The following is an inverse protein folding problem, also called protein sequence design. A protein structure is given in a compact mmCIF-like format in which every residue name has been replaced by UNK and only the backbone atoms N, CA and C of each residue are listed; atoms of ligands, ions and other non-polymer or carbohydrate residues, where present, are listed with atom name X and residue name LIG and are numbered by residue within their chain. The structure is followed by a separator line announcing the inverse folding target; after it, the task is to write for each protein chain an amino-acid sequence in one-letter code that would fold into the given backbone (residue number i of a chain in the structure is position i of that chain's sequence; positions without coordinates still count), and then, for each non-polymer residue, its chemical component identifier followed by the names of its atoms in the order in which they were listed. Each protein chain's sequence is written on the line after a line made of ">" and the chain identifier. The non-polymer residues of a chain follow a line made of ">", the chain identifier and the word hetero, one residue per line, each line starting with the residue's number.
data_IF_050991249199
#
_entry.id   IF_050991249199
#
_cell.length_a   1.000
_cell.length_b   1.000
_cell.length_c   1.000
_cell.angle_alpha   90.00
_cell.angle_beta   90.00
_cell.angle_gamma   90.00
#
_symmetry.space_group_name_H-M   'P 1'
#
loop_
_entity.id
_entity.type
_entity.pdbx_description
1 polymer ?
#
# COMPACT_ATOMS: atom_id res chain seq x y z
N UNK A 1 51.62 -3.11 26.13
CA UNK A 1 49.85 -3.07 25.53
C UNK A 1 49.37 -2.81 25.16
N UNK A 2 49.06 -3.71 23.96
CA UNK A 2 48.81 -3.16 22.61
C UNK A 2 46.61 -3.12 22.44
N UNK A 3 46.41 -1.82 22.18
CA UNK A 3 45.12 -1.80 22.62
C UNK A 3 44.23 -1.64 21.04
N UNK A 4 43.88 -3.01 20.82
CA UNK A 4 42.60 -3.33 19.39
C UNK A 4 41.92 -2.22 19.31
N UNK A 5 41.86 -1.29 18.50
CA UNK A 5 40.71 -0.34 18.31
C UNK A 5 39.66 -0.63 17.44
N UNK A 6 38.15 -1.19 17.94
CA UNK A 6 37.78 -1.53 16.75
C UNK A 6 36.65 -0.37 16.32
N UNK A 7 36.70 -0.45 15.26
CA UNK A 7 36.28 0.51 13.70
C UNK A 7 34.92 0.27 13.74
N UNK A 8 33.87 0.46 14.01
CA UNK A 8 32.49 0.95 13.92
C UNK A 8 32.02 1.53 12.48
N UNK A 9 32.21 0.84 11.14
CA UNK A 9 31.68 1.04 9.95
C UNK A 9 30.21 1.49 10.18
N UNK A 10 29.46 2.63 10.43
CA UNK A 10 28.21 2.98 10.29
C UNK A 10 27.89 3.13 8.58
N UNK A 11 26.82 2.46 8.11
CA UNK A 11 26.56 2.30 6.84
C UNK A 11 25.39 2.98 7.03
N UNK A 12 25.17 4.01 6.80
CA UNK A 12 24.13 5.41 6.34
C UNK A 12 22.80 4.84 4.93
N UNK A 13 22.42 4.44 5.37
CA UNK A 13 21.60 4.14 3.79
C UNK A 13 20.58 5.06 3.63
N UNK A 14 21.04 5.99 2.87
CA UNK A 14 20.16 7.32 1.75
C UNK A 14 18.88 6.39 0.95
N UNK A 15 18.02 6.64 1.43
CA UNK A 15 16.99 6.48 0.85
C UNK A 15 16.68 7.88 -0.31
N UNK A 16 16.97 7.14 -1.49
CA UNK A 16 16.63 8.12 -2.54
C UNK A 16 14.34 7.86 -2.95
N UNK A 17 14.27 8.74 -2.65
CA UNK A 17 12.83 9.35 -2.70
C UNK A 17 12.72 9.90 -4.30
N UNK A 18 12.52 8.78 -5.30
CA UNK A 18 12.49 9.08 -6.68
C UNK A 18 10.63 9.20 -6.78
N UNK A 19 10.42 10.28 -6.46
CA UNK A 19 8.86 10.80 -7.09
C UNK A 19 8.39 10.87 -8.52
N UNK A 20 8.05 10.51 -8.83
CA UNK A 20 7.36 11.24 -10.20
C UNK A 20 5.79 11.56 -10.03
N UNK A 21 5.69 12.89 -9.92
CA UNK A 21 4.37 12.97 -9.80
C UNK A 21 3.14 12.89 -10.87
N UNK A 22 2.55 11.82 -10.43
CA UNK A 22 0.95 11.74 -10.95
C UNK A 22 0.07 11.71 -9.85
N UNK A 23 -0.86 12.49 -10.44
CA UNK A 23 -1.58 13.44 -9.28
C UNK A 23 -2.88 11.88 -9.53
N UNK A 24 -3.34 11.58 -8.37
CA UNK A 24 -4.52 10.60 -7.86
C UNK A 24 -4.46 9.71 -7.08
N UNK A 25 -3.49 8.61 -7.84
CA UNK A 25 -3.60 6.97 -7.13
C UNK A 25 -1.90 7.08 -6.14
N UNK A 26 -1.25 7.98 -5.66
CA UNK A 26 -0.12 7.75 -4.69
C UNK A 26 0.07 6.99 -3.78
N UNK A 27 0.60 6.37 -3.46
CA UNK A 27 0.31 5.58 -2.16
C UNK A 27 1.24 6.82 -1.21
N UNK A 28 0.25 6.52 0.39
CA UNK A 28 0.33 7.21 1.23
C UNK A 28 1.80 6.96 2.13
N UNK A 29 1.81 5.49 1.78
CA UNK A 29 3.74 5.57 2.40
C UNK A 29 4.00 4.31 1.41
N UNK A 30 5.62 4.10 0.74
CA UNK A 30 6.24 3.45 0.00
C UNK A 30 7.43 2.73 1.00
N UNK A 31 7.52 2.03 1.17
CA UNK A 31 8.97 1.65 1.31
C UNK A 31 9.45 -0.08 0.95
N UNK A 32 10.73 0.34 0.76
CA UNK A 32 11.47 -0.89 0.10
C UNK A 32 11.40 -2.21 1.16
N UNK A 33 10.90 -3.10 0.77
CA UNK A 33 11.18 -4.18 1.85
C UNK A 33 12.19 -5.16 1.36
N UNK A 34 12.11 -5.46 -0.13
CA UNK A 34 13.61 -5.94 -0.94
C UNK A 34 13.46 -5.54 -2.13
N UNK A 35 14.21 -6.38 -2.72
CA UNK A 35 14.51 -6.25 -4.28
C UNK A 35 13.29 -6.10 -4.88
N UNK A 36 12.80 -5.03 -5.47
CA UNK A 36 11.31 -5.09 -6.58
C UNK A 36 10.18 -5.44 -5.69
N UNK A 37 10.27 -5.61 -4.01
CA UNK A 37 9.30 -5.83 -3.19
C UNK A 37 9.09 -5.29 -2.35
N UNK A 38 7.87 -3.68 -2.29
CA UNK A 38 7.94 -3.10 -1.46
C UNK A 38 6.60 -3.40 -0.46
N UNK A 39 6.32 -2.68 0.72
CA UNK A 39 5.32 -2.34 1.67
C UNK A 39 4.67 -0.90 1.31
N UNK A 40 3.57 -0.84 1.16
CA UNK A 40 2.90 -0.10 0.63
C UNK A 40 1.52 0.32 1.33
N UNK A 41 1.13 1.82 1.94
CA UNK A 41 -0.13 1.94 2.26
C UNK A 41 -0.34 2.67 1.44
N UNK A 42 -1.99 2.36 0.79
CA UNK A 42 -2.79 3.58 -0.11
C UNK A 42 -4.30 3.52 0.84
N UNK A 43 -4.98 4.59 0.13
CA UNK A 43 -6.76 4.71 0.50
C UNK A 43 -7.21 3.25 -0.57
N UNK A 44 -8.14 2.80 0.10
CA UNK A 44 -9.03 1.95 -0.68
C UNK A 44 -10.10 2.87 -1.52
N UNK A 45 -10.79 2.07 -2.51
CA UNK A 45 -11.58 2.52 -3.58
C UNK A 45 -12.58 2.74 -3.02
N UNK A 46 -13.40 4.04 -3.16
CA UNK A 46 -14.47 3.73 -2.74
C UNK A 46 -15.67 3.11 -3.36
N UNK A 47 -16.42 2.15 -2.34
CA UNK A 47 -17.49 1.18 -2.73
C UNK A 47 -18.41 1.39 -3.86
N UNK A 48 -18.85 2.68 -3.95
CA UNK A 48 -19.80 3.12 -4.89
C UNK A 48 -19.28 3.35 -6.41
N UNK A 49 -17.92 3.48 -6.35
CA UNK A 49 -17.43 3.58 -7.58
C UNK A 49 -16.12 2.73 -7.93
N UNK A 50 -16.25 1.89 -6.86
CA UNK A 50 -15.25 0.15 -6.87
C UNK A 50 -15.81 -0.55 -8.98
N UNK A 51 -17.29 -0.77 -8.83
CA UNK A 51 -17.80 -1.48 -9.93
C UNK A 51 -18.41 -0.04 -11.49
N UNK A 52 -17.45 0.84 -11.18
CA UNK A 52 -17.36 1.92 -12.20
C UNK A 52 -15.96 1.70 -13.23
N UNK A 53 -15.93 2.23 -14.26
CA UNK A 53 -14.99 2.53 -15.07
C UNK A 53 -14.15 3.79 -14.62
N UNK A 54 -14.25 4.51 -13.30
CA UNK A 54 -13.89 5.46 -13.30
C UNK A 54 -13.55 5.26 -11.33
N UNK A 55 -12.86 4.46 -11.14
CA UNK A 55 -13.09 4.13 -9.37
C UNK A 55 -12.48 5.48 -8.65
N UNK A 56 -12.71 5.64 -7.66
CA UNK A 56 -12.29 6.94 -7.26
C UNK A 56 -11.90 6.52 -5.30
N UNK A 57 -10.59 6.99 -4.99
CA UNK A 57 -10.13 6.79 -3.52
C UNK A 57 -11.17 7.08 -2.57
N UNK A 58 -10.94 7.06 -1.39
CA UNK A 58 -11.40 7.33 -0.54
C UNK A 58 -10.23 8.59 0.25
N UNK A 59 -10.82 8.98 1.09
CA UNK A 59 -9.99 10.17 1.50
C UNK A 59 -8.59 9.50 2.58
N UNK A 60 -7.39 9.93 2.53
CA UNK A 60 -6.46 9.68 2.80
C UNK A 60 -6.28 9.84 4.27
N UNK A 61 -7.44 10.70 4.55
CA UNK A 61 -7.18 11.59 5.94
C UNK A 61 -8.19 10.45 6.88
N UNK A 62 -9.23 10.10 6.29
CA UNK A 62 -10.59 9.52 7.21
C UNK A 62 -11.45 8.11 6.79
N UNK A 63 -10.32 7.95 5.71
CA UNK A 63 -10.79 6.86 4.88
C UNK A 63 -9.71 5.59 4.79
N UNK A 64 -10.66 4.32 4.74
CA UNK A 64 -10.03 2.79 5.14
C UNK A 64 -8.40 2.51 4.28
N UNK A 65 -7.52 2.19 4.82
CA UNK A 65 -6.20 2.56 3.92
C UNK A 65 -5.90 0.84 4.03
N UNK A 66 -5.55 0.41 2.95
CA UNK A 66 -4.93 -1.21 2.18
C UNK A 66 -3.31 -0.96 2.64
N UNK A 67 -3.15 -2.25 3.38
CA UNK A 67 -1.47 -2.74 3.72
C UNK A 67 -1.02 -3.21 2.83
N UNK A 68 -0.19 -3.51 2.10
CA UNK A 68 -0.24 -4.24 0.46
C UNK A 68 1.32 -4.68 1.02
N UNK A 69 1.70 -5.62 0.23
CA UNK A 69 3.21 -5.89 0.01
C UNK A 69 3.58 -6.61 -0.86
N UNK A 70 3.97 -6.23 -1.89
CA UNK A 70 4.23 -6.99 -3.14
C UNK A 70 5.21 -5.83 -3.96
N UNK A 71 5.01 -6.00 -5.29
CA UNK A 71 5.58 -5.55 -6.67
C UNK A 71 5.90 -3.65 -6.68
N UNK A 72 6.54 -2.89 -6.53
CA UNK A 72 6.69 -1.58 -5.91
C UNK A 72 5.85 -0.43 -6.96
N UNK A 73 5.38 -0.99 -8.14
CA UNK A 73 5.06 -0.29 -9.11
C UNK A 73 3.15 -0.47 -9.12
N UNK A 74 2.44 -1.19 -7.73
CA UNK A 74 1.17 -0.98 -7.45
C UNK A 74 0.83 0.72 -7.84
N UNK A 75 -0.49 0.14 -7.86
CA UNK A 75 -1.51 1.42 -8.35
C UNK A 75 -2.98 0.71 -7.36
N UNK A 76 -3.54 1.21 -6.37
CA UNK A 76 -4.88 0.99 -5.89
C UNK A 76 -5.82 1.13 -6.75
N UNK A 77 -5.76 1.62 -8.08
CA UNK A 77 -6.57 1.95 -8.69
C UNK A 77 -6.54 1.11 -10.15
N UNK A 78 -5.59 0.08 -9.83
CA UNK A 78 -4.80 -1.32 -10.80
C UNK A 78 -5.80 -2.48 -11.11
N UNK A 79 -6.66 -2.89 -12.18
CA UNK A 79 -7.35 -3.73 -12.42
C UNK A 79 -7.36 -4.87 -11.15
N UNK A 80 -5.84 -5.31 -11.21
CA UNK A 80 -6.04 -5.95 -10.37
C UNK A 80 -6.17 -5.96 -8.43
N UNK A 81 -6.16 -4.80 -8.21
CA UNK A 81 -6.45 -3.86 -7.35
C UNK A 81 -8.02 -3.80 -6.95
N UNK A 82 -8.74 -3.50 -8.19
CA UNK A 82 -9.95 -3.62 -8.21
C UNK A 82 -10.80 -5.06 -8.27
N UNK A 83 -10.29 -5.66 -8.81
CA UNK A 83 -10.96 -6.94 -8.18
C UNK A 83 -10.66 -7.63 -6.84
N UNK A 84 -9.25 -7.39 -6.48
CA UNK A 84 -9.28 -8.12 -5.31
C UNK A 84 -10.28 -7.01 -4.02
N UNK A 85 -10.31 -6.23 -4.15
CA UNK A 85 -11.14 -5.05 -3.13
C UNK A 85 -12.29 -5.40 -3.82
N UNK A 86 -12.63 -6.04 -4.20
CA UNK A 86 -13.92 -5.97 -4.93
C UNK A 86 -14.55 -7.51 -4.15
N UNK A 87 -13.55 -8.09 -3.94
CA UNK A 87 -13.91 -9.83 -3.42
C UNK A 87 -13.90 -10.25 -1.87
N UNK A 88 -13.17 -8.77 -1.41
CA UNK A 88 -13.03 -8.24 -0.21
C UNK A 88 -14.47 -8.04 0.37
N UNK A 89 -14.70 -6.79 -0.40
CA UNK A 89 -16.31 -6.71 0.01
C UNK A 89 -17.29 -7.37 0.18
N UNK A 90 -17.39 -8.48 -0.84
CA UNK A 90 -18.05 -9.39 -1.05
C UNK A 90 -17.94 -10.50 0.41
N UNK A 91 -16.76 -10.63 0.03
CA UNK A 91 -16.14 -11.53 1.88
C UNK A 91 -16.55 -11.06 2.86
N UNK A 92 -16.55 -9.36 3.26
CA UNK A 92 -17.01 -8.98 4.79
C UNK A 92 -18.62 -8.54 4.72
N UNK A 93 -19.14 -8.79 3.67
CA UNK A 93 -20.69 -8.40 3.33
C UNK A 93 -21.00 -9.69 3.91
N UNK A 94 -20.85 -11.04 3.36
CA UNK A 94 -21.55 -12.11 3.66
C UNK A 94 -21.25 -12.57 4.89
N UNK A 95 -20.27 -12.38 5.33
CA UNK A 95 -20.18 -12.58 6.73
C UNK A 95 -20.90 -11.86 7.70
N UNK A 96 -21.08 -10.38 7.47
CA UNK A 96 -21.87 -9.80 8.32
C UNK A 96 -23.71 -10.17 7.88
N UNK A 97 -23.62 -10.48 7.08
CA UNK A 97 -25.10 -11.89 7.06
C UNK A 97 -25.21 -12.90 7.61
N UNK A 98 -24.24 -14.00 7.66
CA UNK A 98 -23.71 -14.93 8.10
C UNK A 98 -23.73 -15.05 9.76
N UNK A 99 -23.16 -13.99 10.09
CA UNK A 99 -22.75 -14.01 11.55
C UNK A 99 -23.39 -12.76 12.03
N UNK A 100 -25.26 -12.39 11.82
CA UNK A 100 -26.17 -11.47 11.70
C UNK A 100 -26.67 -12.11 13.58
N UNK A 101 -26.47 -11.47 14.43
CA UNK A 101 -27.43 -11.38 15.75
C UNK A 101 -28.99 -11.13 15.52
#
# INVERSE_FOLDING_TARGET
>A
MKRIGATASVVFLVGALSGSAFAGDQPLLKEQAAEGYCHMKFPAVRQRTLSSDNPQLKSDSTGDVIDFYGPCDESPTSADQIVQQKQDEQFMFGRAYEDGD
#
